data_IF_884432018869
#
_entry.id   IF_884432018869
#
_cell.length_a   1.000
_cell.length_b   1.000
_cell.length_c   1.000
_cell.angle_alpha   90.00
_cell.angle_beta   90.00
_cell.angle_gamma   90.00
#
_symmetry.space_group_name_H-M   'P 1'
#
loop_
_entity.id
_entity.type
_entity.pdbx_description
1 polymer ?
#
# COMPACT_ATOMS: atom_id res chain seq x y z
N UNK A 1 16.52 -13.97 13.33
CA UNK A 1 14.55 -14.44 13.18
C UNK A 1 14.22 -15.29 12.72
N UNK A 2 13.61 -15.54 12.35
CA UNK A 2 12.78 -17.56 11.94
C UNK A 2 12.55 -16.71 10.82
N UNK A 3 13.05 -17.15 9.42
CA UNK A 3 12.50 -16.77 8.03
C UNK A 3 11.05 -17.18 7.72
N UNK A 4 10.74 -18.31 8.24
CA UNK A 4 8.90 -18.55 8.07
C UNK A 4 8.57 -17.97 8.82
N UNK A 5 8.59 -17.48 10.27
CA UNK A 5 7.59 -16.02 10.43
C UNK A 5 7.83 -14.95 9.85
N UNK A 6 8.96 -14.93 9.17
CA UNK A 6 9.01 -13.35 8.11
C UNK A 6 8.31 -13.59 7.09
N UNK A 7 8.42 -14.71 6.71
CA UNK A 7 7.58 -14.80 5.04
C UNK A 7 6.04 -14.83 5.61
N UNK A 8 5.62 -15.46 6.75
CA UNK A 8 4.17 -15.65 7.38
C UNK A 8 4.05 -13.91 6.96
N UNK A 9 4.59 -13.02 8.31
CA UNK A 9 4.19 -12.14 8.85
C UNK A 9 3.99 -11.04 7.70
N UNK A 10 4.59 -11.22 6.53
CA UNK A 10 4.79 -10.29 5.57
C UNK A 10 3.89 -10.66 4.71
N UNK A 11 3.44 -11.55 4.26
CA UNK A 11 2.12 -12.30 3.15
C UNK A 11 1.17 -11.37 4.09
N UNK A 12 0.69 -11.78 5.58
CA UNK A 12 -0.39 -11.50 6.28
C UNK A 12 -0.35 -10.07 6.41
N UNK A 13 0.27 -8.90 6.44
CA UNK A 13 0.56 -7.46 6.47
C UNK A 13 0.38 -7.44 5.18
N UNK A 14 0.69 -7.48 4.07
CA UNK A 14 -0.12 -7.10 2.26
C UNK A 14 -1.17 -7.61 2.19
N UNK A 15 -1.96 -8.41 2.89
CA UNK A 15 -3.10 -9.00 2.39
C UNK A 15 -4.27 -7.80 2.60
N UNK A 16 -3.71 -7.44 3.37
CA UNK A 16 -5.25 -5.67 3.01
C UNK A 16 -4.90 -5.02 2.27
N UNK A 17 -3.37 -4.05 2.03
CA UNK A 17 -3.80 -3.71 0.51
C UNK A 17 -3.96 -4.87 -0.57
N UNK A 18 -3.41 -5.90 -1.00
CA UNK A 18 -4.13 -6.55 -1.97
C UNK A 18 -5.59 -6.26 -1.92
N UNK A 19 -6.82 -7.05 -1.20
CA UNK A 19 -7.79 -7.05 -0.35
C UNK A 19 -8.31 -5.47 -1.17
N UNK A 20 -7.44 -4.21 -0.47
CA UNK A 20 -7.89 -3.11 -0.76
C UNK A 20 -8.08 -2.41 -1.32
N UNK A 21 -6.96 -3.08 -2.86
CA UNK A 21 -7.06 -2.84 -4.26
C UNK A 21 -8.29 -3.43 -4.98
N UNK A 22 -8.38 -4.63 -4.48
CA UNK A 22 -9.36 -5.19 -5.74
C UNK A 22 -10.99 -4.30 -4.71
N UNK A 23 -11.07 -4.07 -3.98
CA UNK A 23 -11.99 -3.43 -3.17
C UNK A 23 -12.31 -2.09 -4.36
N UNK A 24 -11.36 -1.70 -4.55
CA UNK A 24 -11.16 -0.27 -5.28
C UNK A 24 -11.20 -0.57 -6.81
N UNK A 25 -10.90 -1.62 -7.48
CA UNK A 25 -11.26 -2.24 -9.31
C UNK A 25 -12.78 -2.46 -8.95
N UNK A 26 -13.23 -3.08 -7.92
CA UNK A 26 -14.56 -3.69 -8.05
C UNK A 26 -15.69 -2.44 -7.96
N UNK A 27 -15.67 -1.22 -7.25
CA UNK A 27 -16.14 -0.53 -6.61
C UNK A 27 -15.66 0.85 -7.58
N UNK A 28 -14.83 1.08 -8.19
CA UNK A 28 -14.06 2.01 -9.04
C UNK A 28 -14.90 3.72 -9.26
N UNK A 29 -15.99 3.36 -9.33
CA UNK A 29 -16.72 4.48 -9.87
C UNK A 29 -16.71 5.38 -8.25
N UNK A 30 -17.86 4.47 -7.18
CA UNK A 30 -17.83 5.15 -6.04
C UNK A 30 -16.61 5.17 -4.98
N UNK A 31 -15.45 4.88 -5.48
CA UNK A 31 -13.94 5.40 -4.48
C UNK A 31 -13.46 6.17 -5.20
N UNK A 32 -13.74 6.52 -6.84
CA UNK A 32 -12.98 7.19 -7.54
C UNK A 32 -14.24 8.93 -6.98
N UNK A 33 -15.27 8.69 -7.01
CA UNK A 33 -16.01 10.00 -6.60
C UNK A 33 -16.12 9.89 -5.11
N UNK A 34 -15.90 9.78 -4.18
CA UNK A 34 -15.20 9.73 -2.93
C UNK A 34 -13.97 10.31 -2.64
N UNK A 35 -13.31 9.78 -3.59
CA UNK A 35 -11.79 10.88 -3.68
C UNK A 35 -11.92 12.24 -3.98
N UNK A 36 -12.55 12.28 -5.28
CA UNK A 36 -13.17 13.54 -5.98
C UNK A 36 -13.81 14.96 -4.75
N UNK A 37 -14.95 14.14 -4.06
CA UNK A 37 -15.36 14.70 -2.90
C UNK A 37 -14.03 15.71 -1.96
N UNK A 38 -13.53 14.68 -1.63
CA UNK A 38 -12.01 14.65 -0.68
C UNK A 38 -11.19 15.69 -1.22
N UNK A 39 -10.62 15.65 -2.52
CA UNK A 39 -9.41 16.45 -2.86
C UNK A 39 -10.32 17.62 -3.99
N UNK A 40 -11.38 17.56 -4.34
CA UNK A 40 -11.51 18.38 -5.20
C UNK A 40 -11.02 19.02 -6.88
N UNK A 41 -10.23 17.60 -6.87
CA UNK A 41 -9.53 17.83 -8.13
C UNK A 41 -10.49 17.57 -9.76
N UNK A 42 -10.30 18.06 -10.87
CA UNK A 42 -10.86 17.81 -11.76
C UNK A 42 -10.72 16.61 -12.52
N UNK A 43 -11.55 16.15 -13.38
CA UNK A 43 -11.55 14.98 -14.28
C UNK A 43 -10.75 15.05 -15.26
N UNK A 44 -9.37 14.33 -15.41
CA UNK A 44 -9.79 13.11 -14.96
C UNK A 44 -8.46 12.78 -13.84
N UNK A 45 -8.53 13.75 -12.88
CA UNK A 45 -7.19 13.38 -12.30
C UNK A 45 -6.93 12.15 -11.04
N UNK A 46 -8.60 12.34 -10.27
CA UNK A 46 -8.84 11.89 -9.16
C UNK A 46 -8.57 10.06 -10.25
N UNK A 47 -9.36 10.00 -11.17
CA UNK A 47 -9.24 8.69 -11.89
C UNK A 47 -8.20 7.94 -11.94
N UNK A 48 -6.90 8.91 -12.87
CA UNK A 48 -5.76 8.18 -12.57
C UNK A 48 -4.93 7.98 -11.42
N UNK A 49 -4.96 9.12 -10.49
CA UNK A 49 -5.01 8.43 -9.28
C UNK A 49 -5.43 7.26 -8.72
N UNK A 50 -6.89 7.02 -8.67
CA UNK A 50 -7.27 5.90 -8.48
C UNK A 50 -6.50 4.47 -9.32
N UNK A 51 -6.26 4.84 -10.39
CA UNK A 51 -6.06 4.07 -11.03
C UNK A 51 -4.75 3.52 -9.96
N UNK A 52 -3.08 4.26 -9.93
CA UNK A 52 -2.27 4.41 -10.08
C UNK A 52 -2.13 3.97 -8.52
N UNK A 53 -2.90 4.18 -7.52
CA UNK A 53 -3.16 3.29 -6.10
C UNK A 53 -3.72 1.82 -6.27
N UNK A 54 -4.14 1.79 -7.19
CA UNK A 54 -4.82 0.08 -7.36
C UNK A 54 -3.39 -0.87 -8.00
N UNK A 55 -2.99 -0.19 -8.42
CA UNK A 55 -1.54 -0.65 -9.28
C UNK A 55 -0.53 -0.88 -7.90
N UNK A 56 -0.27 0.53 -7.20
CA UNK A 56 0.94 -0.17 -6.01
C UNK A 56 -0.15 -0.78 -5.25
N UNK A 57 -1.14 -0.65 -4.63
CA UNK A 57 -1.44 -1.40 -3.49
C UNK A 57 -1.23 -3.04 -3.99
N UNK A 58 -2.07 -3.37 -5.06
CA UNK A 58 -1.99 -5.14 -5.85
C UNK A 58 -0.42 -5.42 -6.31
N UNK A 59 0.32 -4.66 -7.50
CA UNK A 59 1.08 -5.20 -8.02
C UNK A 59 2.20 -5.16 -7.16
N UNK A 60 2.40 -4.00 -6.37
CA UNK A 60 3.37 -3.56 -5.10
C UNK A 60 3.31 -4.67 -4.12
N UNK A 61 2.54 -4.85 -3.50
CA UNK A 61 2.39 -5.83 -2.55
C UNK A 61 2.58 -7.09 -2.93
N UNK A 62 2.32 -7.65 -4.29
CA UNK A 62 2.64 -8.92 -4.49
C UNK A 62 4.31 -8.86 -4.76
N UNK A 63 5.04 -7.95 -5.83
CA UNK A 63 6.66 -7.65 -5.24
C UNK A 63 7.46 -7.86 -4.21
N UNK A 64 6.87 -6.83 -3.17
CA UNK A 64 7.66 -6.84 -2.13
C UNK A 64 7.33 -8.60 -1.38
N UNK A 65 5.85 -9.07 -1.56
CA UNK A 65 5.89 -10.29 -1.00
C UNK A 65 6.86 -11.29 -1.39
N UNK A 66 6.62 -11.57 -3.24
CA UNK A 66 7.55 -12.26 -3.44
C UNK A 66 8.79 -12.21 -3.49
N UNK A 67 9.35 -10.84 -3.37
CA UNK A 67 11.07 -10.73 -2.46
C UNK A 67 11.15 -11.57 -1.35
N UNK A 68 10.48 -11.59 -0.25
CA UNK A 68 10.26 -12.19 0.93
C UNK A 68 10.24 -13.44 0.86
N UNK A 69 9.12 -13.87 -0.11
CA UNK A 69 9.28 -15.33 -0.37
C UNK A 69 10.52 -16.22 -1.00
N UNK A 70 11.00 -15.19 -2.09
CA UNK A 70 12.25 -16.06 -2.59
C UNK A 70 12.67 -14.86 -3.12
N UNK A 71 13.80 -13.98 -2.22
CA UNK A 71 14.31 -13.48 -2.87
C UNK A 71 15.61 -13.99 -3.93
N UNK A 72 16.04 -14.57 -4.47
CA UNK A 72 17.09 -14.99 -5.29
C UNK A 72 16.21 -14.83 -6.27
N UNK A 73 15.00 -15.71 -6.54
CA UNK A 73 14.00 -15.42 -7.80
C UNK A 73 14.01 -14.12 -8.46
N UNK A 74 13.38 -13.13 -7.05
CA UNK A 74 12.81 -12.15 -7.23
C UNK A 74 13.65 -11.03 -7.97
N UNK A 75 15.26 -11.32 -7.22
CA UNK A 75 16.59 -10.57 -7.65
C UNK A 75 16.62 -10.58 -9.48
N UNK A 76 16.16 -11.75 -9.72
CA UNK A 76 16.56 -12.00 -11.27
C UNK A 76 15.59 -11.01 -11.99
N UNK A 77 14.78 -10.00 -11.95
CA UNK A 77 13.42 -9.91 -12.69
C UNK A 77 13.70 -8.15 -12.01
N UNK A 78 13.67 -7.65 -10.53
CA UNK A 78 13.45 -6.64 -9.95
C UNK A 78 14.63 -6.33 -9.19
N UNK A 79 15.63 -5.69 -9.20
CA UNK A 79 16.39 -5.32 -8.70
C UNK A 79 15.95 -4.94 -7.09
N UNK A 80 16.53 -4.58 -6.08
CA UNK A 80 16.33 -4.65 -4.33
C UNK A 80 16.17 -3.18 -4.23
N UNK A 81 17.14 -2.34 -5.07
CA UNK A 81 16.70 -0.82 -5.12
C UNK A 81 14.97 -0.30 -5.56
N UNK A 82 14.36 -1.29 -6.68
CA UNK A 82 13.28 -1.00 -7.22
C UNK A 82 12.19 -1.62 -6.08
N UNK A 83 12.42 -2.36 -5.30
CA UNK A 83 11.63 -3.08 -4.54
C UNK A 83 11.76 -1.85 -2.90
N UNK A 84 12.78 -1.35 -2.77
CA UNK A 84 12.70 -0.23 -1.74
C UNK A 84 11.41 0.90 -2.12
N UNK A 85 11.83 1.55 -3.33
CA UNK A 85 10.94 2.49 -3.95
C UNK A 85 9.65 1.92 -3.66
N UNK A 86 8.91 0.65 -4.39
CA UNK A 86 7.95 0.46 -4.50
C UNK A 86 7.23 0.61 -2.32
N UNK A 87 8.12 0.56 -1.78
CA UNK A 87 8.05 0.30 -0.79
C UNK A 87 7.71 1.72 -0.12
N UNK A 88 8.69 2.77 -0.50
CA UNK A 88 8.65 4.30 -0.58
C UNK A 88 7.54 4.86 -0.93
N UNK A 89 7.07 4.53 -2.07
CA UNK A 89 5.88 4.83 -2.39
C UNK A 89 4.49 4.50 -1.35
N UNK A 90 4.54 3.64 -1.16
CA UNK A 90 3.65 2.98 -0.32
C UNK A 90 3.38 3.48 0.76
N UNK A 91 5.03 3.69 1.52
CA UNK A 91 4.73 4.68 2.63
C UNK A 91 4.43 6.25 2.49
N UNK A 92 4.41 6.87 1.50
CA UNK A 92 4.15 8.05 0.96
C UNK A 92 2.68 8.41 0.68
N UNK A 93 2.07 7.23 -0.03
CA UNK A 93 1.18 6.71 -0.13
C UNK A 93 0.28 7.13 1.11
N UNK A 94 0.75 5.95 2.40
CA UNK A 94 0.02 5.91 3.71
C UNK A 94 -0.09 7.48 4.19
N UNK A 95 1.28 8.67 4.47
CA UNK A 95 1.32 9.91 4.60
C UNK A 95 -0.19 10.38 4.20
N UNK A 96 -0.40 10.31 2.56
CA UNK A 96 -1.32 11.25 2.18
C UNK A 96 -2.64 10.92 2.60
N UNK A 97 -3.19 9.52 2.51
CA UNK A 97 -4.45 8.99 2.49
C UNK A 97 -4.54 8.90 3.91
N UNK A 98 -4.28 8.88 5.12
CA UNK A 98 -3.90 8.81 6.42
C UNK A 98 -4.93 9.75 6.83
N UNK A 99 -4.42 11.06 6.74
CA UNK A 99 -4.90 12.43 7.27
C UNK A 99 -6.49 12.44 6.30
N UNK A 100 -6.06 12.74 5.00
CA UNK A 100 -7.17 12.61 4.26
C UNK A 100 -8.65 11.63 4.60
N UNK A 101 -8.69 10.43 4.48
CA UNK A 101 -9.63 9.77 5.00
C UNK A 101 -10.14 9.85 6.57
N UNK A 102 -8.89 9.30 7.40
CA UNK A 102 -9.43 9.41 8.66
C UNK A 102 -8.51 10.52 9.23
N UNK A 103 -9.25 11.20 9.72
CA UNK A 103 -8.40 12.31 10.25
C UNK A 103 -8.24 12.31 11.92
N UNK A 104 -7.42 12.67 12.88
CA UNK A 104 -7.29 12.09 14.17
C UNK A 104 -8.44 12.70 14.63
N UNK A 105 -8.93 13.94 14.30
CA UNK A 105 -10.12 14.40 15.32
C UNK A 105 -11.68 14.27 14.69
N UNK A 106 -11.51 13.04 13.78
CA UNK A 106 -12.81 12.55 13.98
C UNK A 106 -12.65 10.97 13.74
N UNK A 107 -11.54 10.80 13.72
CA UNK A 107 -11.43 8.69 13.82
C UNK A 107 -9.73 8.59 14.25
N UNK A 108 -10.03 8.80 15.48
CA UNK A 108 -8.77 8.66 16.26
C UNK A 108 -8.40 6.87 15.72
N UNK A 109 -9.15 6.01 16.03
CA UNK A 109 -8.83 4.61 16.09
C UNK A 109 -8.57 4.21 14.86
N UNK A 110 -9.43 4.46 13.49
CA UNK A 110 -8.83 4.83 12.17
C UNK A 110 -7.31 5.38 11.58
N UNK A 111 -7.32 6.31 12.37
CA UNK A 111 -6.03 7.12 12.10
C UNK A 111 -4.72 6.18 12.79
N UNK A 112 -5.17 6.23 14.20
CA UNK A 112 -3.63 4.90 14.69
C UNK A 112 -3.55 3.98 14.43
N UNK A 113 -4.95 2.97 13.71
CA UNK A 113 -4.21 1.93 12.63
C UNK A 113 -3.30 2.18 11.44
N UNK A 114 -3.69 2.95 10.53
CA UNK A 114 -3.11 3.67 9.56
C UNK A 114 -1.60 3.63 10.40
N UNK A 115 -1.44 4.41 11.36
CA UNK A 115 -0.07 4.61 11.72
C UNK A 115 0.76 3.31 11.89
N UNK A 116 -0.33 2.65 12.72
CA UNK A 116 0.26 1.21 12.69
C UNK A 116 0.39 0.35 11.75
N UNK A 117 0.23 0.51 10.20
CA UNK A 117 0.25 -0.38 9.14
C UNK A 117 1.89 0.48 8.65
N UNK A 118 1.72 2.03 9.30
CA UNK A 118 2.61 2.98 8.68
C UNK A 118 3.88 2.47 8.79
N UNK A 119 4.05 1.86 10.14
CA UNK A 119 5.09 1.67 11.05
C UNK A 119 5.42 -0.03 10.61
N UNK A 120 4.86 -0.52 10.39
CA UNK A 120 5.19 -1.76 9.51
C UNK A 120 5.82 -2.21 8.38
N UNK A 121 5.25 -0.77 7.61
CA UNK A 121 6.09 -0.95 6.41
C UNK A 121 7.40 -0.50 6.57
N UNK A 122 7.44 1.15 7.45
CA UNK A 122 9.08 1.20 7.56
C UNK A 122 9.99 0.11 8.17
N UNK A 123 9.59 -1.53 8.98
CA UNK A 123 10.15 -2.48 9.48
C UNK A 123 10.08 -2.71 8.29
N UNK A 124 9.29 -3.00 7.23
CA UNK A 124 9.59 -3.99 6.16
C UNK A 124 10.48 -3.53 5.38
N UNK A 125 10.82 -1.84 4.86
CA UNK A 125 11.88 -1.16 4.14
C UNK A 125 13.20 -1.32 4.93
N UNK A 126 13.00 -1.08 5.84
CA UNK A 126 14.53 -1.84 6.69
C UNK A 126 14.78 -3.09 6.56
N UNK A 127 13.90 -4.01 6.90
CA UNK A 127 14.47 -5.80 6.30
C UNK A 127 14.95 -5.59 4.80
N UNK A 128 14.35 -5.33 3.93
CA UNK A 128 14.65 -4.76 2.57
C UNK A 128 16.26 -4.71 2.07
#
# INVERSE_FOLDING_TARGET
MNQTIIKVSVFLFFIMFIYSGFGKITSFKKKTLGLSKKTGFPYPINELGMIGVILLEIIGSIIIVSYFLDKERTQKYITKEYIRYICLLLLAFMIVVTPLYHPPHKQIIAFLSNVTTFAGLLLIYNMI
#
